data_IF_905071592373
#
_entry.id   IF_905071592373
#
_cell.length_a   1.000
_cell.length_b   1.000
_cell.length_c   1.000
_cell.angle_alpha   90.00
_cell.angle_beta   90.00
_cell.angle_gamma   90.00
#
_symmetry.space_group_name_H-M   'P 1'
#
loop_
_entity.id
_entity.type
_entity.pdbx_description
1 polymer ?
#
# COMPACT_ATOMS: atom_id res chain seq x y z
N UNK A 1 3.32 -27.50 62.44
CA UNK A 1 4.23 -27.77 61.18
C UNK A 1 3.81 -28.68 60.14
N UNK A 2 3.94 -29.71 60.23
CA UNK A 2 2.97 -30.58 59.01
C UNK A 2 1.90 -29.99 58.42
N UNK A 3 1.27 -29.93 59.19
CA UNK A 3 0.18 -29.13 58.06
C UNK A 3 -0.30 -27.93 57.26
N UNK A 4 0.85 -27.50 58.11
CA UNK A 4 0.79 -25.63 57.03
C UNK A 4 1.67 -25.79 55.87
N UNK A 5 2.64 -27.24 55.71
CA UNK A 5 3.70 -27.20 54.64
C UNK A 5 3.26 -28.20 53.92
N UNK A 6 1.68 -28.81 54.41
CA UNK A 6 1.13 -29.65 53.06
C UNK A 6 0.09 -28.63 52.28
N UNK A 7 -0.54 -27.57 52.96
CA UNK A 7 -1.43 -26.71 52.49
C UNK A 7 -0.36 -25.76 51.51
N UNK A 8 1.21 -25.19 52.55
CA UNK A 8 1.78 -24.42 50.70
C UNK A 8 2.02 -25.54 49.65
N UNK A 9 2.31 -26.61 50.12
CA UNK A 9 2.37 -27.03 48.84
C UNK A 9 1.36 -27.70 47.54
N UNK A 10 0.16 -27.40 48.58
CA UNK A 10 -1.27 -27.88 47.70
C UNK A 10 -1.09 -26.30 47.22
N UNK A 11 -1.33 -25.36 47.70
CA UNK A 11 -1.28 -24.00 46.71
C UNK A 11 -0.11 -23.83 45.99
N UNK A 12 0.84 -24.26 45.41
CA UNK A 12 1.90 -24.09 44.73
C UNK A 12 1.35 -25.46 43.81
N UNK A 13 0.73 -26.38 43.89
CA UNK A 13 0.66 -26.90 43.26
C UNK A 13 -0.51 -26.44 42.23
N UNK A 14 -1.62 -25.79 42.77
CA UNK A 14 -2.63 -24.90 42.31
C UNK A 14 -2.04 -23.50 40.86
N UNK A 15 -1.08 -23.02 41.70
CA UNK A 15 -0.54 -22.28 40.94
C UNK A 15 0.18 -22.32 39.13
N UNK A 16 0.24 -23.69 39.04
CA UNK A 16 1.08 -24.05 37.81
C UNK A 16 0.32 -24.65 37.01
N UNK A 17 -1.29 -24.84 37.34
CA UNK A 17 -2.32 -25.14 36.01
C UNK A 17 -2.90 -24.03 35.11
N UNK A 18 -2.56 -22.86 35.33
CA UNK A 18 -3.11 -21.88 34.13
C UNK A 18 -1.54 -21.21 32.92
N UNK A 19 -1.13 -22.60 32.56
CA UNK A 19 -0.21 -22.10 31.09
C UNK A 19 -1.38 -22.28 30.41
N UNK A 20 -2.21 -21.89 29.82
CA UNK A 20 -3.44 -21.91 28.82
C UNK A 20 -2.19 -21.27 27.55
N UNK A 21 -1.78 -23.26 27.31
CA UNK A 21 -0.83 -22.48 25.64
C UNK A 21 -2.04 -21.95 24.85
N UNK A 22 -1.87 -21.13 24.23
CA UNK A 22 -2.89 -20.52 23.27
C UNK A 22 -1.92 -21.27 21.77
N UNK A 23 -2.85 -22.24 21.70
CA UNK A 23 -2.77 -22.95 20.13
C UNK A 23 -3.04 -22.18 18.78
N UNK A 24 -2.15 -21.11 18.26
CA UNK A 24 -1.89 -20.64 17.23
C UNK A 24 -2.74 -21.73 16.04
N UNK A 25 -4.06 -21.84 15.54
CA UNK A 25 -4.29 -22.11 15.00
C UNK A 25 -4.03 -21.21 13.28
N UNK A 26 -3.00 -21.78 12.29
CA UNK A 26 -2.66 -21.02 11.13
C UNK A 26 -3.33 -21.63 9.95
N UNK A 27 -4.21 -21.21 9.75
CA UNK A 27 -4.94 -21.37 8.37
C UNK A 27 -4.30 -20.81 7.27
N UNK A 28 -3.89 -21.39 6.18
CA UNK A 28 -3.77 -21.44 5.06
C UNK A 28 -4.74 -21.18 3.89
N UNK A 29 -4.93 -19.75 3.28
CA UNK A 29 -5.92 -19.27 2.04
C UNK A 29 -5.13 -18.96 0.75
N UNK A 30 -5.58 -19.67 0.00
CA UNK A 30 -4.72 -20.09 -1.42
C UNK A 30 -6.11 -20.01 -2.55
N UNK A 31 -5.49 -20.00 -3.82
CA UNK A 31 -6.43 -20.58 -5.03
C UNK A 31 -7.28 -21.63 -4.43
N UNK A 32 -7.49 -22.47 -3.78
CA UNK A 32 -8.17 -23.70 -3.01
C UNK A 32 -9.31 -23.46 -2.47
N UNK A 33 -9.24 -22.15 -1.79
CA UNK A 33 -9.80 -21.52 -0.98
C UNK A 33 -10.91 -20.48 -1.83
N UNK A 34 -10.36 -20.09 -3.39
CA UNK A 34 -10.70 -19.14 -4.35
C UNK A 34 -10.39 -17.66 -4.31
N UNK A 35 -9.10 -17.60 -3.53
CA UNK A 35 -8.29 -16.92 -3.94
C UNK A 35 -7.42 -16.84 -5.58
N UNK A 36 -7.79 -15.67 -6.58
CA UNK A 36 -6.98 -15.13 -7.87
C UNK A 36 -6.02 -16.01 -8.29
N UNK A 37 -5.26 -15.69 -7.48
CA UNK A 37 -3.69 -16.05 -7.53
C UNK A 37 -3.14 -16.15 -5.88
N UNK A 38 -1.99 -17.06 -6.11
CA UNK A 38 -1.28 -16.98 -4.84
C UNK A 38 -0.06 -16.22 -4.49
N UNK A 39 0.13 -16.00 -5.84
CA UNK A 39 0.88 -14.27 -5.81
C UNK A 39 0.30 -12.96 -5.61
N UNK A 40 -0.01 -12.98 -4.08
CA UNK A 40 -0.48 -11.99 -2.85
C UNK A 40 0.78 -10.76 -3.12
N UNK A 41 0.65 -9.63 -3.29
CA UNK A 41 1.77 -8.36 -3.54
C UNK A 41 1.70 -7.18 -2.56
N UNK A 42 -0.10 -7.10 -2.15
CA UNK A 42 -0.41 -5.98 -1.26
C UNK A 42 -1.57 -6.50 -0.99
N UNK A 43 -1.85 -5.93 0.63
CA UNK A 43 -3.07 -6.58 1.62
C UNK A 43 -3.72 -5.05 2.07
N UNK A 44 -4.85 -4.92 2.22
CA UNK A 44 -5.37 -3.44 3.27
C UNK A 44 -6.57 -4.90 3.52
N UNK A 45 -7.23 -3.58 4.62
CA UNK A 45 -8.23 -4.26 5.31
C UNK A 45 -9.01 -2.60 5.42
N UNK A 46 -10.24 -2.51 4.91
CA UNK A 46 -11.62 -1.75 5.06
C UNK A 46 -12.36 -1.49 6.34
N UNK A 47 -12.72 -0.42 6.34
CA UNK A 47 -13.62 -0.08 7.69
C UNK A 47 -14.50 -0.82 7.87
N UNK A 48 -15.02 -2.13 6.82
CA UNK A 48 -15.92 -2.73 7.14
C UNK A 48 -15.41 -4.60 7.73
N UNK A 49 -14.08 -4.30 8.01
CA UNK A 49 -12.98 -5.38 8.36
C UNK A 49 -13.04 -6.24 6.95
N UNK A 50 -13.34 -6.05 5.96
CA UNK A 50 -12.87 -7.14 5.12
C UNK A 50 -11.59 -6.72 4.46
N UNK A 51 -11.32 -7.51 4.10
CA UNK A 51 -9.50 -8.06 3.84
C UNK A 51 -9.64 -8.00 2.07
N UNK A 52 -8.74 -7.07 1.48
CA UNK A 52 -8.64 -6.95 0.40
C UNK A 52 -7.40 -6.97 -0.34
N UNK A 53 -7.20 -8.02 -1.10
CA UNK A 53 -5.71 -8.54 -1.42
C UNK A 53 -5.62 -8.46 -3.62
N UNK A 54 -4.48 -7.92 -3.74
CA UNK A 54 -3.77 -7.10 -4.54
C UNK A 54 -3.12 -8.35 -5.41
N UNK A 55 -3.49 -9.32 -6.05
CA UNK A 55 -2.62 -10.47 -7.02
C UNK A 55 -2.12 -10.33 -8.37
N UNK A 56 -1.08 -10.39 -8.87
CA UNK A 56 -1.02 -10.72 -10.31
C UNK A 56 -1.96 -10.95 -11.11
N UNK A 57 -3.18 -11.53 -10.61
CA UNK A 57 -4.59 -12.14 -11.34
C UNK A 57 -5.76 -11.81 -10.47
N UNK A 58 -5.76 -10.23 -10.46
CA UNK A 58 -7.27 -9.60 -10.29
C UNK A 58 -6.86 -9.06 -8.62
N UNK A 59 -8.03 -8.70 -8.23
CA UNK A 59 -8.83 -8.28 -6.76
C UNK A 59 -9.40 -9.28 -6.07
N UNK A 60 -9.22 -9.26 -4.80
CA UNK A 60 -9.89 -10.16 -3.94
C UNK A 60 -10.23 -9.43 -2.54
N UNK A 61 -11.59 -9.61 -2.61
CA UNK A 61 -12.10 -9.46 -1.36
C UNK A 61 -12.45 -10.72 -0.55
N UNK A 62 -11.90 -10.63 0.89
CA UNK A 62 -12.39 -11.86 1.82
C UNK A 62 -13.21 -11.06 2.82
N UNK A 63 -14.31 -12.37 2.98
CA UNK A 63 -15.35 -11.87 3.80
C UNK A 63 -14.85 -12.73 5.48
N UNK A 64 -13.94 -13.49 5.44
CA UNK A 64 -14.00 -13.94 6.99
C UNK A 64 -14.01 -15.86 6.23
N UNK A 65 -14.75 -15.92 5.21
CA UNK A 65 -15.25 -17.06 4.92
C UNK A 65 -14.61 -17.38 3.58
N UNK A 66 -14.80 -16.33 2.41
CA UNK A 66 -14.77 -16.81 0.72
C UNK A 66 -14.30 -15.58 0.42
N UNK A 67 -14.10 -16.49 -0.90
CA UNK A 67 -13.34 -14.87 -1.88
C UNK A 67 -14.82 -14.47 -2.56
N UNK A 68 -14.82 -12.94 -2.79
CA UNK A 68 -15.29 -12.54 -3.84
C UNK A 68 -13.70 -11.77 -5.07
N UNK A 69 -13.84 -12.30 -6.07
CA UNK A 69 -12.87 -11.99 -7.05
C UNK A 69 -13.56 -10.84 -8.58
N UNK A 70 -12.53 -9.78 -8.38
CA UNK A 70 -12.87 -8.39 -9.76
C UNK A 70 -11.90 -9.10 -10.44
N UNK A 71 -12.21 -9.34 -11.61
CA UNK A 71 -11.21 -8.78 -12.71
C UNK A 71 -11.49 -8.10 -13.83
N UNK A 72 -10.17 -8.11 -14.75
CA UNK A 72 -10.31 -6.69 -15.80
C UNK A 72 -11.91 -7.33 -16.70
N UNK A 73 -12.29 -6.01 -16.91
CA UNK A 73 -13.86 -5.92 -17.59
C UNK A 73 -13.35 -5.73 -18.92
N UNK A 74 -14.07 -6.98 -19.45
CA UNK A 74 -13.90 -6.66 -21.39
C UNK A 74 -14.53 -5.53 -21.62
N UNK A 75 -14.36 -4.46 -22.43
CA UNK A 75 -14.81 -3.07 -22.42
C UNK A 75 -16.19 -3.00 -23.20
N UNK A 76 -16.91 -4.38 -23.27
CA UNK A 76 -18.03 -4.76 -23.60
C UNK A 76 -19.13 -4.43 -22.78
N UNK A 77 -18.98 -4.37 -21.31
CA UNK A 77 -19.76 -4.63 -20.58
C UNK A 77 -19.38 -4.24 -19.16
N UNK A 78 -20.39 -2.82 -19.22
CA UNK A 78 -20.44 -2.22 -17.98
C UNK A 78 -19.03 -1.72 -16.80
N UNK A 79 -19.26 -0.70 -16.09
CA UNK A 79 -18.00 -0.15 -14.88
C UNK A 79 -17.79 -1.03 -13.67
N UNK A 80 -18.03 -2.63 -13.87
CA UNK A 80 -17.86 -3.36 -12.79
C UNK A 80 -16.63 -4.34 -12.29
N UNK A 81 -15.41 -3.74 -13.23
CA UNK A 81 -14.48 -4.49 -13.30
C UNK A 81 -13.48 -3.62 -13.26
N UNK A 82 -12.06 -3.62 -13.05
CA UNK A 82 -10.51 -3.25 -12.63
C UNK A 82 -10.22 -3.45 -14.44
N UNK A 83 -9.69 -2.18 -14.35
CA UNK A 83 -8.68 -1.98 -16.01
C UNK A 83 -7.66 -2.82 -16.02
N UNK A 84 -7.35 -3.57 -15.08
CA UNK A 84 -6.04 -4.57 -15.43
C UNK A 84 -5.57 -5.60 -14.00
N UNK A 85 -5.85 -6.75 -14.44
CA UNK A 85 -5.27 -8.34 -13.83
C UNK A 85 -4.23 -8.12 -13.09
N UNK A 86 -3.07 -7.58 -13.02
CA UNK A 86 -1.76 -7.46 -12.50
C UNK A 86 -1.91 -6.13 -11.76
N UNK A 87 -1.61 -6.29 -10.46
CA UNK A 87 -1.71 -5.80 -9.31
C UNK A 87 -0.79 -5.42 -8.77
N UNK A 88 -0.13 -4.03 -8.24
CA UNK A 88 0.89 -3.70 -7.51
C UNK A 88 0.23 -3.43 -6.11
N UNK A 89 -0.55 -2.57 -5.68
CA UNK A 89 -0.94 -2.42 -4.46
C UNK A 89 -2.50 -1.90 -4.43
N UNK A 90 -3.41 -2.06 -3.22
CA UNK A 90 -4.42 -1.92 -2.76
C UNK A 90 -4.35 -1.19 -1.58
N UNK A 91 -5.10 -0.28 -1.47
CA UNK A 91 -5.35 0.92 -0.77
C UNK A 91 -6.79 1.50 -0.28
N UNK A 92 -6.83 1.00 1.21
CA UNK A 92 -8.37 0.92 1.52
C UNK A 92 -8.45 2.77 2.30
N UNK A 93 -9.25 3.25 1.83
CA UNK A 93 -9.55 4.46 2.30
C UNK A 93 -10.23 4.79 3.29
N UNK A 94 -9.38 5.02 4.82
CA UNK A 94 -10.45 5.26 5.77
C UNK A 94 -11.16 6.31 5.94
N UNK A 95 -11.41 7.54 5.11
CA UNK A 95 -12.04 8.39 4.83
C UNK A 95 -13.39 8.21 4.53
N UNK A 96 -13.11 7.34 2.89
CA UNK A 96 -14.17 7.03 1.71
C UNK A 96 -14.73 5.66 1.94
N UNK A 97 -15.77 5.19 1.47
CA UNK A 97 -15.66 4.20 1.04
C UNK A 97 -15.03 3.56 -0.31
N UNK A 98 -13.98 3.65 -0.41
CA UNK A 98 -13.27 3.51 -1.58
C UNK A 98 -12.56 2.55 -1.04
N UNK A 99 -11.64 1.35 -2.01
CA UNK A 99 -10.87 0.60 -2.31
C UNK A 99 -9.83 1.37 -3.49
N UNK A 100 -8.32 1.70 -3.69
CA UNK A 100 -7.74 2.31 -4.19
C UNK A 100 -6.90 1.46 -4.79
N UNK A 101 -6.60 0.95 -6.08
CA UNK A 101 -6.14 -0.36 -6.38
C UNK A 101 -5.20 0.14 -8.07
N UNK A 102 -3.59 -0.07 -7.74
CA UNK A 102 -2.49 0.50 -8.40
C UNK A 102 -2.29 -1.04 -9.23
N UNK A 103 -2.76 -0.90 -10.76
CA UNK A 103 -2.39 -1.86 -11.74
C UNK A 103 -0.73 -1.67 -11.97
N UNK A 104 0.34 -2.66 -12.73
CA UNK A 104 0.96 -2.61 -13.75
C UNK A 104 1.22 -2.23 -14.65
N UNK A 105 0.18 -1.63 -15.40
CA UNK A 105 -0.25 -1.58 -16.64
C UNK A 105 -1.15 -0.41 -17.05
N UNK A 106 -2.45 -0.81 -16.36
CA UNK A 106 -3.78 -0.21 -16.92
C UNK A 106 -3.79 0.95 -15.68
N UNK A 107 -3.54 1.52 -15.58
CA UNK A 107 -3.41 3.04 -14.70
C UNK A 107 -3.67 2.61 -13.43
N UNK A 108 -4.60 3.54 -12.76
CA UNK A 108 -5.46 3.76 -11.09
C UNK A 108 -6.83 3.46 -11.20
N UNK A 109 -7.30 2.53 -9.96
CA UNK A 109 -8.27 2.25 -10.00
C UNK A 109 -9.45 2.81 -8.99
N UNK A 110 -10.57 2.96 -8.62
CA UNK A 110 -10.99 3.68 -7.37
C UNK A 110 -12.38 2.29 -7.68
N UNK A 111 -12.48 1.75 -6.82
CA UNK A 111 -13.46 0.79 -6.50
C UNK A 111 -14.60 1.28 -4.96
N UNK A 112 -15.54 2.20 -5.21
CA UNK A 112 -16.84 2.55 -3.93
C UNK A 112 -17.71 1.39 -3.88
N UNK A 113 -17.54 1.06 -2.72
CA UNK A 113 -18.15 -0.11 -2.02
C UNK A 113 -19.41 -0.34 -2.03
N UNK A 114 -19.48 1.00 -1.72
CA UNK A 114 -21.20 1.53 -1.48
C UNK A 114 -22.45 1.37 -2.63
N UNK A 115 -21.46 2.01 -4.00
CA UNK A 115 -22.09 2.25 -5.22
C UNK A 115 -21.84 1.04 -5.84
N UNK A 116 -20.80 -0.10 -5.44
CA UNK A 116 -20.18 -1.08 -6.17
C UNK A 116 -20.40 -1.20 -7.79
N UNK A 117 -19.28 0.20 -7.60
CA UNK A 117 -19.08 0.58 -9.18
C UNK A 117 -17.18 1.08 -9.03
N UNK A 118 -16.69 0.80 -10.02
CA UNK A 118 -15.33 1.42 -10.32
C UNK A 118 -15.30 2.61 -11.13
N UNK A 119 -14.22 3.06 -11.02
CA UNK A 119 -13.87 4.44 -11.50
C UNK A 119 -11.95 4.43 -11.71
N UNK A 120 -11.99 4.26 -13.97
CA UNK A 120 -10.78 3.97 -13.84
C UNK A 120 -9.88 5.87 -13.82
N UNK A 121 -8.44 5.54 -13.89
CA UNK A 121 -8.08 6.76 -14.00
C UNK A 121 -6.72 6.28 -14.99
N UNK A 122 -6.48 7.07 -16.25
CA UNK A 122 -5.18 6.44 -17.25
C UNK A 122 -4.80 7.70 -17.74
N UNK A 123 -3.72 7.41 -18.10
CA UNK A 123 -3.26 8.00 -18.68
C UNK A 123 -3.82 8.57 -20.36
N UNK A 124 -3.83 10.06 -20.02
CA UNK A 124 -4.29 10.87 -21.85
C UNK A 124 -3.49 11.62 -22.24
N UNK A 125 -2.69 11.51 -23.07
CA UNK A 125 -1.79 12.27 -23.99
C UNK A 125 -2.14 13.68 -24.58
N UNK A 126 -3.55 13.74 -24.00
CA UNK A 126 -3.73 15.38 -24.57
C UNK A 126 -4.61 16.11 -23.23
N UNK A 127 -4.34 15.28 -22.20
CA UNK A 127 -5.17 15.89 -20.92
C UNK A 127 -3.68 15.99 -20.12
N UNK A 128 -3.37 17.29 -20.05
CA UNK A 128 -1.79 17.40 -18.81
C UNK A 128 -2.53 16.99 -17.46
N UNK A 129 -3.56 17.33 -16.74
CA UNK A 129 -3.58 16.96 -15.52
C UNK A 129 -4.45 15.32 -15.61
N UNK A 130 -4.25 14.30 -16.45
CA UNK A 130 -4.37 12.89 -16.36
C UNK A 130 -3.14 12.37 -15.81
N UNK A 131 -3.45 10.90 -15.63
CA UNK A 131 -2.17 9.99 -14.98
C UNK A 131 -1.17 9.94 -15.98
N UNK A 132 0.41 10.36 -15.60
CA UNK A 132 1.16 10.82 -16.32
C UNK A 132 1.65 9.38 -17.18
N UNK A 133 1.05 7.82 -16.68
CA UNK A 133 1.93 6.76 -17.25
C UNK A 133 0.82 6.08 -16.46
N UNK A 134 0.67 4.80 -16.61
CA UNK A 134 -0.25 3.52 -16.40
C UNK A 134 0.62 2.49 -15.49
N UNK A 135 1.78 2.75 -15.58
CA UNK A 135 2.18 2.30 -14.64
C UNK A 135 2.56 2.34 -13.14
N UNK A 136 1.18 2.34 -12.61
CA UNK A 136 0.97 3.34 -11.30
C UNK A 136 1.87 1.57 -10.24
N UNK A 137 3.01 1.59 -8.84
CA UNK A 137 3.29 1.20 -8.31
C UNK A 137 2.88 1.44 -6.63
N UNK A 138 2.51 2.27 -6.26
CA UNK A 138 2.31 2.39 -4.68
C UNK A 138 0.96 3.59 -4.97
N UNK A 139 0.40 3.62 -3.82
CA UNK A 139 -0.56 4.41 -3.16
C UNK A 139 -0.59 5.42 -1.87
N UNK A 140 -0.36 6.16 -1.26
CA UNK A 140 -0.43 6.31 0.09
C UNK A 140 -1.44 7.82 0.01
N UNK A 141 -1.82 7.82 1.17
CA UNK A 141 -3.10 8.96 1.62
C UNK A 141 -1.96 10.44 1.65
N UNK A 142 -2.37 11.10 1.38
CA UNK A 142 -1.71 12.83 1.49
C UNK A 142 -2.30 12.56 3.11
N UNK A 143 -1.41 13.15 4.04
CA UNK A 143 -1.27 14.00 5.40
C UNK A 143 -1.90 15.22 5.63
N UNK A 144 -1.54 16.06 4.53
CA UNK A 144 -2.38 17.35 4.86
C UNK A 144 -3.00 17.82 4.44
N UNK A 145 -3.85 17.25 3.32
CA UNK A 145 -5.12 17.23 2.23
C UNK A 145 -5.91 16.31 2.41
N UNK A 146 -7.07 15.42 2.76
CA UNK A 146 -7.73 14.80 3.68
C UNK A 146 -8.49 14.28 2.00
N UNK A 147 -8.09 14.92 1.06
CA UNK A 147 -9.04 14.85 -0.23
C UNK A 147 -7.83 14.72 -1.20
N UNK A 148 -6.27 14.39 -0.81
CA UNK A 148 -5.71 13.92 -1.70
C UNK A 148 -4.57 12.42 -1.59
N UNK A 149 -4.14 12.23 -2.54
CA UNK A 149 -3.54 10.91 -2.49
C UNK A 149 -1.96 10.76 -3.14
N UNK A 150 -1.28 10.51 -3.21
CA UNK A 150 0.18 10.49 -3.18
C UNK A 150 0.29 8.68 -4.04
N UNK A 151 0.62 9.26 -5.19
CA UNK A 151 0.78 7.48 -6.66
C UNK A 151 2.36 7.84 -6.66
N UNK A 152 2.85 6.65 -6.56
CA UNK A 152 4.12 6.52 -7.12
C UNK A 152 3.98 5.57 -8.79
N UNK A 153 4.91 5.95 -9.73
CA UNK A 153 5.19 5.36 -10.86
C UNK A 153 6.24 4.75 -11.39
N UNK A 154 6.60 4.20 -12.23
CA UNK A 154 7.23 3.15 -12.41
C UNK A 154 8.92 3.67 -12.81
N UNK A 155 8.09 4.80 -13.84
CA UNK A 155 9.16 5.68 -14.78
C UNK A 155 9.32 7.32 -15.11
N UNK A 156 7.77 7.51 -14.56
CA UNK A 156 7.53 9.37 -14.46
C UNK A 156 7.41 10.02 -12.93
N UNK A 157 8.52 9.42 -11.75
CA UNK A 157 8.01 9.64 -10.71
C UNK A 157 6.79 9.68 -9.74
N UNK A 158 6.54 10.58 -9.03
CA UNK A 158 5.54 10.92 -8.08
C UNK A 158 4.35 11.75 -8.75
N UNK A 159 2.73 10.76 -8.69
CA UNK A 159 1.72 11.96 -8.55
C UNK A 159 1.04 12.17 -7.35
N UNK A 160 0.19 13.48 -7.72
CA UNK A 160 -0.40 13.95 -6.65
C UNK A 160 -2.07 13.83 -7.08
N UNK A 161 -3.03 13.00 -6.75
CA UNK A 161 -4.73 12.86 -7.06
C UNK A 161 -5.05 13.92 -6.17
N UNK A 162 -5.80 14.95 -6.87
CA UNK A 162 -6.97 15.77 -5.73
C UNK A 162 -7.86 14.92 -6.27
N UNK A 163 -8.78 14.28 -5.05
CA UNK A 163 -10.14 13.16 -5.17
C UNK A 163 -11.12 14.12 -5.90
N UNK A 164 -11.44 14.98 -5.62
CA UNK A 164 -12.64 15.62 -5.85
C UNK A 164 -12.31 15.95 -6.97
N UNK A 165 -11.48 16.69 -8.02
CA UNK A 165 -11.53 17.17 -9.21
C UNK A 165 -10.89 15.97 -10.02
N UNK A 166 -10.52 15.26 -9.59
CA UNK A 166 -9.90 14.11 -10.22
C UNK A 166 -8.63 14.08 -11.20
N UNK A 167 -8.34 15.47 -10.87
CA UNK A 167 -7.17 16.07 -11.56
C UNK A 167 -5.40 15.51 -10.84
N UNK A 168 -4.54 14.87 -11.33
CA UNK A 168 -3.20 14.64 -11.28
C UNK A 168 -2.20 15.68 -11.47
N UNK A 169 -1.89 16.06 -10.50
CA UNK A 169 -0.14 17.27 -10.34
C UNK A 169 1.19 16.31 -10.65
N UNK A 170 1.94 16.62 -11.67
CA UNK A 170 3.17 15.78 -11.80
C UNK A 170 4.25 15.96 -10.98
N UNK A 171 5.18 15.50 -10.06
CA UNK A 171 6.72 15.59 -9.40
C UNK A 171 7.39 14.90 -10.07
N UNK A 172 8.27 14.99 -11.08
CA UNK A 172 9.05 14.47 -11.74
C UNK A 172 10.29 15.43 -12.28
N UNK A 173 11.21 14.73 -12.74
CA UNK A 173 12.61 15.99 -13.18
C UNK A 173 12.62 17.05 -13.68
N UNK A 174 11.20 17.12 -14.55
CA UNK A 174 10.82 18.27 -15.36
C UNK A 174 10.31 19.36 -13.91
N UNK A 175 9.43 19.05 -13.64
CA UNK A 175 8.85 19.95 -11.86
C UNK A 175 9.54 19.61 -10.47
N UNK A 176 10.44 18.76 -10.63
CA UNK A 176 11.61 18.59 -9.23
C UNK A 176 12.98 18.10 -9.53
N UNK A 177 14.06 19.26 -10.10
CA UNK A 177 14.97 18.58 -10.86
C UNK A 177 15.97 17.98 -10.28
N UNK A 178 15.87 18.01 -8.96
CA UNK A 178 16.63 17.04 -7.90
C UNK A 178 16.48 15.67 -7.44
N UNK A 179 15.24 15.38 -7.70
CA UNK A 179 15.06 13.71 -7.58
C UNK A 179 16.32 13.01 -8.39
N UNK A 180 16.79 12.13 -7.33
CA UNK A 180 17.53 11.40 -7.70
C UNK A 180 17.40 10.08 -9.00
N UNK A 181 16.06 9.92 -9.13
CA UNK A 181 15.44 9.02 -10.29
C UNK A 181 13.62 9.21 -10.36
N UNK A 182 13.22 8.79 -11.25
CA UNK A 182 11.67 9.34 -12.06
C UNK A 182 11.47 7.27 -11.55
N UNK A 183 12.13 6.39 -11.41
CA UNK A 183 12.03 5.15 -11.09
C UNK A 183 11.66 4.68 -9.61
N UNK A 184 10.20 5.51 -9.52
CA UNK A 184 9.84 5.16 -8.27
C UNK A 184 9.01 4.12 -7.59
N UNK A 185 9.34 3.26 -6.56
CA UNK A 185 8.63 1.71 -6.23
C UNK A 185 7.62 2.35 -5.01
N UNK A 186 7.83 3.39 -4.35
CA UNK A 186 7.15 3.39 -2.42
C UNK A 186 7.33 4.56 -2.47
N UNK A 187 5.85 5.42 -2.14
CA UNK A 187 5.71 6.96 -1.25
C UNK A 187 5.03 7.23 -0.37
N UNK A 188 5.71 7.65 0.87
CA UNK A 188 4.99 7.78 2.27
C UNK A 188 5.20 9.32 2.66
N UNK A 189 3.62 9.63 2.72
CA UNK A 189 3.59 11.11 3.41
C UNK A 189 3.90 10.68 4.93
N UNK A 190 5.19 11.73 5.01
CA UNK A 190 5.38 11.46 6.77
C UNK A 190 4.66 12.26 7.48
N UNK A 191 3.33 13.26 7.29
CA UNK A 191 2.83 14.17 7.75
C UNK A 191 3.40 15.47 8.49
N UNK A 192 5.24 15.47 8.16
CA UNK A 192 5.33 16.78 8.84
C UNK A 192 6.31 17.58 7.58
N UNK A 193 5.67 17.61 6.69
CA UNK A 193 5.76 18.10 4.89
C UNK A 193 6.40 17.60 4.11
N UNK A 194 7.11 16.43 4.74
CA UNK A 194 7.92 15.94 3.81
C UNK A 194 7.40 14.56 3.31
N UNK A 195 7.24 14.30 2.02
CA UNK A 195 7.43 12.90 0.90
C UNK A 195 8.67 12.48 1.02
N UNK A 196 8.27 10.99 1.81
CA UNK A 196 9.65 9.76 1.32
C UNK A 196 9.65 9.01 0.10
N UNK A 197 10.16 8.65 -0.53
CA UNK A 197 10.10 8.06 -1.98
C UNK A 197 11.03 7.32 -2.33
N UNK A 198 10.66 5.42 -2.13
CA UNK A 198 11.62 4.81 -2.57
C UNK A 198 11.69 4.38 -3.96
N UNK A 199 12.94 4.46 -4.49
CA UNK A 199 14.03 4.17 -5.84
C UNK A 199 14.24 3.02 -6.56
N UNK A 200 13.95 2.63 -7.76
CA UNK A 200 14.70 1.44 -7.73
C UNK A 200 15.90 1.48 -8.09
N UNK A 201 16.91 0.99 -7.98
CA UNK A 201 18.49 1.18 -8.01
C UNK A 201 19.37 2.36 -7.83
N UNK A 202 18.15 3.28 -6.83
CA UNK A 202 18.40 4.66 -6.95
C UNK A 202 18.42 5.38 -5.43
N UNK A 203 18.49 4.43 -4.77
CA UNK A 203 18.30 5.01 -2.95
C UNK A 203 17.00 5.26 -2.42
N UNK A 204 16.82 6.59 -2.09
CA UNK A 204 16.03 6.89 -1.27
C UNK A 204 15.97 8.44 -1.26
N UNK A 205 14.64 9.35 -1.48
CA UNK A 205 14.25 10.49 -1.15
C UNK A 205 13.80 10.74 -0.59
N UNK A 206 13.87 12.68 0.34
CA UNK A 206 13.06 12.75 1.16
C UNK A 206 12.81 14.11 0.36
N UNK A 207 11.67 14.58 -0.34
CA UNK A 207 11.11 15.94 -1.00
C UNK A 207 10.27 16.61 -0.03
N UNK A 208 10.69 17.81 0.16
CA UNK A 208 10.09 18.81 1.21
C UNK A 208 9.07 19.15 0.03
N UNK A 209 7.95 19.46 0.17
CA UNK A 209 6.68 19.79 0.07
C UNK A 209 6.71 21.46 0.14
N UNK A 210 7.05 22.10 0.72
CA UNK A 210 6.96 23.48 0.99
C UNK A 210 7.98 23.98 0.04
N UNK A 211 9.00 23.68 -0.41
CA UNK A 211 9.83 24.45 -1.01
C UNK A 211 10.88 23.56 -2.16
N UNK A 212 10.09 22.14 -2.56
CA UNK A 212 10.46 21.24 -3.48
C UNK A 212 12.03 20.78 -3.33
N UNK A 213 12.79 20.87 -2.22
CA UNK A 213 14.17 20.56 -1.84
C UNK A 213 14.37 19.46 -1.93
N UNK A 214 15.38 18.75 -2.14
CA UNK A 214 14.80 17.10 -2.59
C UNK A 214 16.46 16.60 -1.25
N UNK A 215 16.73 15.62 -0.57
CA UNK A 215 17.82 15.06 0.02
C UNK A 215 17.52 13.68 -0.44
N UNK A 216 18.82 12.96 -1.37
CA UNK A 216 19.14 11.84 -1.72
C UNK A 216 19.80 11.00 -0.62
N UNK A 217 19.20 9.59 -0.52
CA UNK A 217 20.25 9.01 0.27
C UNK A 217 20.58 7.66 -0.67
N UNK A 218 21.72 7.26 -0.88
CA UNK A 218 22.38 5.83 -1.35
C UNK A 218 23.32 5.34 -0.68
N UNK A 219 23.45 4.01 -1.13
CA UNK A 219 24.40 3.43 -0.70
C UNK A 219 25.66 3.44 -1.20
N UNK A 220 26.85 3.50 -0.01
CA UNK A 220 27.76 4.03 -0.59
C UNK A 220 28.79 3.15 0.14
N UNK A 221 29.51 1.98 -1.30
CA UNK A 221 30.48 1.29 -1.09
C UNK A 221 31.67 1.09 0.54
N UNK A 222 31.56 0.47 1.63
CA UNK A 222 32.60 1.16 2.67
C UNK A 222 31.80 2.05 3.93
N UNK A 223 31.30 3.00 3.60
CA UNK A 223 30.10 3.77 4.44
C UNK A 223 28.96 2.74 4.84
N UNK A 224 29.45 2.03 6.37
CA UNK A 224 28.22 1.27 7.03
C UNK A 224 27.37 2.27 7.64
N UNK A 225 27.07 3.76 7.23
CA UNK A 225 25.87 4.57 7.75
C UNK A 225 25.30 4.83 6.29
N UNK A 226 25.54 4.74 5.45
CA UNK A 226 24.81 4.45 4.24
C UNK A 226 23.91 3.80 3.87
N UNK A 227 22.88 3.35 3.42
CA UNK A 227 22.04 2.88 3.08
C UNK A 227 23.01 1.05 2.66
N UNK A 228 22.14 0.14 3.06
CA UNK A 228 22.52 -1.03 2.53
C UNK A 228 23.08 -1.70 0.89
N UNK A 229 21.54 -0.98 0.23
CA UNK A 229 21.09 -1.20 -0.82
C UNK A 229 20.42 -0.44 -1.47
N UNK A 230 20.08 0.09 -3.26
CA UNK A 230 19.72 0.91 -3.62
C UNK A 230 18.08 1.01 -3.72
N UNK A 231 17.63 -0.48 -3.65
CA UNK A 231 16.10 -1.08 -3.74
C UNK A 231 15.60 -0.57 -2.60
N UNK A 232 14.73 0.82 -2.93
CA UNK A 232 13.65 0.79 -1.77
C UNK A 232 12.26 0.55 -1.83
N UNK A 233 11.81 -0.68 -1.32
CA UNK A 233 10.85 -1.28 -2.22
C UNK A 233 9.53 -1.23 -1.30
N UNK A 234 9.59 -0.48 -0.19
CA UNK A 234 8.95 -0.50 1.14
C UNK A 234 9.01 1.02 1.84
N UNK A 235 8.16 1.46 2.23
CA UNK A 235 8.13 2.68 3.41
C UNK A 235 6.94 2.37 4.46
N UNK A 236 7.25 2.29 5.37
CA UNK A 236 6.22 2.93 6.97
C UNK A 236 6.43 3.47 7.48
N UNK A 237 5.45 4.24 8.24
CA UNK A 237 6.02 5.12 9.55
C UNK A 237 5.34 3.95 10.76
N UNK A 238 6.07 4.10 11.93
CA UNK A 238 6.00 3.82 13.07
C UNK A 238 4.94 4.52 13.99
N UNK A 239 3.98 3.78 15.21
CA UNK A 239 3.80 4.66 16.16
C UNK A 239 4.39 6.22 16.71
N UNK A 240 5.95 5.90 16.27
CA UNK A 240 6.72 7.06 17.45
C UNK A 240 7.05 8.20 16.00
N UNK A 241 6.16 7.69 14.65
CA UNK A 241 7.03 8.72 13.76
C UNK A 241 8.35 8.02 13.01
N UNK A 242 9.01 7.42 13.63
CA UNK A 242 10.07 6.91 12.71
C UNK A 242 9.72 6.32 11.50
N UNK A 243 10.52 6.64 10.40
CA UNK A 243 10.41 5.80 8.89
C UNK A 243 11.40 4.93 8.44
#
# INVERSE_FOLDING_TARGET
MKKHIASILFLCLLSVSQSIAQSHSIKRLGIEQGLSNNYVISIAQDKQGFLWFATEEGLNKFDGTRFITYYKNDLSQSSQGITGNELNRVYADNKRPIIWIATQRDGLNAYNYNKQAFTAYSHNPDDPHSLITNDVTDIAPSAQHEDGLWISTYYRGIEYLDINSGQFTHYNKNTVPALSCEQTWTVLDGGDGNLYIGHVGHGFSILSLKDKNVKNFQNHSGDPKSLPGNDVRCLTKDTNGNI
#
